data_IF_977701529090
#
_entry.id   IF_977701529090
#
_cell.length_a   1.000
_cell.length_b   1.000
_cell.length_c   1.000
_cell.angle_alpha   90.00
_cell.angle_beta   90.00
_cell.angle_gamma   90.00
#
_symmetry.space_group_name_H-M   'P 1'
#
loop_
_entity.id
_entity.type
_entity.pdbx_description
1 polymer ?
#
# COMPACT_ATOMS: atom_id res chain seq x y z
N UNK A 1 34.94 43.91 8.82
CA UNK A 1 35.77 42.98 9.46
C UNK A 1 35.77 43.67 10.85
N UNK A 2 34.87 44.32 11.18
CA UNK A 2 35.13 45.27 12.58
C UNK A 2 34.49 45.16 13.83
N UNK A 3 33.36 44.27 13.52
CA UNK A 3 32.25 44.06 14.80
C UNK A 3 33.46 43.20 15.83
N UNK A 4 34.36 42.97 15.69
CA UNK A 4 35.18 41.70 16.51
C UNK A 4 36.10 42.33 17.62
N UNK A 5 36.64 43.99 17.07
CA UNK A 5 37.51 44.49 17.79
C UNK A 5 36.68 45.34 18.69
N UNK A 6 35.42 45.06 18.73
CA UNK A 6 34.69 45.90 20.37
C UNK A 6 34.08 45.27 21.02
N UNK A 7 34.58 43.51 21.23
CA UNK A 7 34.58 42.30 21.62
C UNK A 7 35.31 42.31 23.27
N UNK A 8 35.34 42.80 24.22
CA UNK A 8 36.25 42.46 25.50
C UNK A 8 36.50 41.21 25.46
N UNK A 9 37.66 40.48 24.92
CA UNK A 9 38.20 39.20 25.11
C UNK A 9 39.21 39.08 23.47
N UNK A 10 39.56 37.86 23.60
CA UNK A 10 41.19 37.90 22.73
C UNK A 10 40.76 36.93 21.64
N UNK A 11 41.01 36.99 20.38
CA UNK A 11 40.60 36.54 19.28
C UNK A 11 41.80 36.30 18.33
N UNK A 12 41.94 34.92 18.00
CA UNK A 12 43.11 34.23 17.57
C UNK A 12 42.94 33.48 15.89
N UNK A 13 43.74 34.29 15.23
CA UNK A 13 43.32 33.86 13.42
C UNK A 13 44.21 32.60 13.31
N UNK A 14 44.19 31.14 13.02
CA UNK A 14 44.80 30.46 12.69
C UNK A 14 44.14 29.70 10.81
N UNK A 15 44.70 30.02 9.91
CA UNK A 15 44.39 30.30 8.71
C UNK A 15 43.05 30.84 8.51
N UNK A 16 42.20 29.98 8.26
CA UNK A 16 40.99 30.60 7.84
C UNK A 16 39.79 30.25 8.84
N UNK A 17 40.34 29.96 10.24
CA UNK A 17 39.66 29.98 11.48
C UNK A 17 40.06 30.90 12.15
N UNK A 18 38.97 31.69 12.68
CA UNK A 18 38.95 32.50 14.00
C UNK A 18 38.52 32.16 15.10
N UNK A 19 39.27 31.78 16.30
CA UNK A 19 38.77 31.93 17.47
C UNK A 19 38.58 32.53 18.32
N UNK A 20 37.23 33.15 18.83
CA UNK A 20 37.46 34.18 20.28
C UNK A 20 37.38 33.25 21.36
N UNK A 21 38.33 34.36 22.60
CA UNK A 21 37.78 33.74 23.90
C UNK A 21 37.33 35.19 24.51
N UNK A 22 35.99 35.18 24.74
CA UNK A 22 36.12 36.00 25.86
C UNK A 22 36.22 36.55 26.97
N UNK A 23 36.99 37.27 28.10
CA UNK A 23 37.74 37.27 28.76
C UNK A 23 36.63 37.11 30.13
N UNK A 24 35.54 37.28 30.08
CA UNK A 24 34.82 36.82 31.52
C UNK A 24 33.79 35.24 31.34
N UNK A 25 34.39 34.58 30.24
CA UNK A 25 33.46 33.35 30.06
C UNK A 25 33.80 32.99 31.16
N UNK A 26 34.79 32.69 31.75
CA UNK A 26 34.49 31.99 33.45
C UNK A 26 34.10 32.75 34.50
N UNK A 27 33.76 33.74 34.45
CA UNK A 27 33.16 34.53 35.36
C UNK A 27 31.73 34.41 35.01
N UNK A 28 30.97 33.97 33.87
CA UNK A 28 29.92 33.73 33.29
C UNK A 28 29.39 32.48 33.63
N UNK A 29 30.68 31.55 33.35
CA UNK A 29 30.62 30.05 33.42
C UNK A 29 30.13 29.70 35.02
N UNK A 30 30.67 30.42 35.79
CA UNK A 30 30.76 30.62 37.21
C UNK A 30 29.19 31.06 37.89
N UNK A 31 28.76 32.12 37.07
CA UNK A 31 27.55 32.72 37.64
C UNK A 31 26.22 32.06 36.57
N UNK A 32 26.09 31.37 35.50
CA UNK A 32 25.39 30.32 34.94
C UNK A 32 25.36 29.13 35.55
N UNK A 33 26.39 28.65 36.25
CA UNK A 33 26.18 27.30 37.21
C UNK A 33 25.31 27.87 38.43
N UNK A 34 24.11 26.61 38.73
CA UNK A 34 23.15 27.06 39.93
C UNK A 34 24.66 26.97 40.95
N UNK A 35 24.13 27.76 41.95
CA UNK A 35 25.15 28.14 43.29
C UNK A 35 24.23 27.32 43.84
N UNK A 36 24.61 26.08 43.83
CA UNK A 36 23.96 25.06 45.13
C UNK A 36 24.65 26.08 46.25
N UNK A 37 23.59 26.56 47.45
CA UNK A 37 24.78 26.32 48.71
C UNK A 37 25.61 25.54 49.12
N UNK A 38 26.49 25.63 49.32
CA UNK A 38 27.25 24.55 50.26
C UNK A 38 27.29 24.85 52.02
N UNK A 39 25.60 24.50 51.45
CA UNK A 39 25.22 23.50 53.09
C UNK A 39 26.26 22.59 52.59
N UNK A 40 26.59 21.94 54.07
CA UNK A 40 26.88 20.54 54.08
C UNK A 40 26.27 19.80 53.58
N UNK A 41 26.56 18.89 52.71
CA UNK A 41 25.59 17.53 51.96
C UNK A 41 24.93 17.04 53.04
N UNK A 42 24.00 17.68 53.98
CA UNK A 42 22.70 16.89 54.49
C UNK A 42 21.87 16.48 53.33
N UNK A 43 22.10 15.51 52.96
CA UNK A 43 22.07 14.20 52.43
C UNK A 43 20.86 14.64 51.97
N UNK A 44 20.39 15.14 50.60
CA UNK A 44 19.33 14.76 49.46
C UNK A 44 18.22 13.49 49.85
N UNK A 45 17.53 13.81 51.15
CA UNK A 45 16.86 12.73 51.57
C UNK A 45 15.76 12.73 50.01
N UNK A 46 16.62 12.15 49.23
CA UNK A 46 15.27 11.58 48.12
C UNK A 46 14.74 10.64 49.09
N UNK A 47 13.05 10.55 48.87
CA UNK A 47 12.77 10.15 49.78
C UNK A 47 12.06 8.58 49.28
N UNK A 48 12.35 7.96 50.00
CA UNK A 48 12.83 6.06 49.89
C UNK A 48 10.84 5.71 49.16
N UNK A 49 10.20 6.42 49.43
CA UNK A 49 8.87 6.30 49.00
C UNK A 49 8.46 6.45 47.79
N UNK A 50 8.55 7.91 47.46
CA UNK A 50 8.84 8.40 46.10
C UNK A 50 9.53 7.29 44.56
N UNK A 51 10.94 7.08 45.28
CA UNK A 51 11.39 6.20 44.38
C UNK A 51 10.68 4.64 44.15
N UNK A 52 10.58 4.12 45.17
CA UNK A 52 9.23 3.16 45.13
C UNK A 52 7.98 2.79 44.28
N UNK A 53 7.95 4.50 44.60
CA UNK A 53 5.74 4.59 43.74
C UNK A 53 6.44 4.78 42.15
N UNK A 54 7.57 4.89 42.00
CA UNK A 54 8.26 5.88 40.78
C UNK A 54 8.72 4.32 40.02
N UNK A 55 9.30 3.39 40.59
CA UNK A 55 9.66 1.95 40.28
C UNK A 55 8.40 1.37 40.25
N UNK A 56 7.51 0.98 41.05
CA UNK A 56 6.16 0.71 40.51
C UNK A 56 5.69 0.98 39.70
N UNK A 57 5.02 1.98 39.29
CA UNK A 57 4.43 2.66 38.17
C UNK A 57 5.14 2.32 37.18
N UNK A 58 7.12 2.86 36.77
CA UNK A 58 7.44 1.98 35.59
C UNK A 58 7.43 0.74 35.76
N UNK A 59 7.66 -0.39 36.14
CA UNK A 59 7.29 -1.65 36.51
C UNK A 59 5.83 -1.80 35.84
N UNK A 60 4.73 -1.50 36.17
CA UNK A 60 3.51 -1.59 35.50
C UNK A 60 3.31 -1.13 34.10
N UNK A 61 3.78 0.02 33.92
CA UNK A 61 4.18 0.86 32.44
C UNK A 61 4.44 -0.45 31.85
N UNK A 62 6.10 -1.15 31.80
CA UNK A 62 6.69 -2.32 31.43
C UNK A 62 5.71 -3.33 30.96
N UNK A 63 5.26 -3.82 32.55
CA UNK A 63 4.06 -4.80 32.25
C UNK A 63 2.93 -4.50 31.09
N UNK A 64 1.93 -3.43 31.18
CA UNK A 64 1.54 -2.75 29.82
C UNK A 64 2.24 -3.08 28.61
N UNK A 65 3.07 -1.93 28.67
CA UNK A 65 3.47 -2.13 27.21
C UNK A 65 3.79 -3.78 26.71
N UNK A 66 4.43 -4.44 27.52
CA UNK A 66 4.80 -6.16 26.74
C UNK A 66 3.15 -6.59 26.57
N UNK A 67 2.33 -6.37 27.16
CA UNK A 67 0.83 -6.69 26.92
C UNK A 67 0.55 -6.26 25.69
N UNK A 68 0.75 -4.95 25.64
CA UNK A 68 0.43 -4.04 24.08
C UNK A 68 1.02 -5.07 23.30
N UNK A 69 2.03 -5.09 23.01
CA UNK A 69 3.34 -6.06 21.99
C UNK A 69 2.73 -7.24 21.49
N UNK A 70 2.19 -8.11 22.99
CA UNK A 70 2.00 -9.40 22.32
C UNK A 70 0.42 -9.29 21.95
N UNK A 71 -0.38 -8.42 22.23
CA UNK A 71 -1.85 -7.81 22.07
C UNK A 71 -1.32 -7.68 19.64
N UNK A 72 -0.38 -7.21 20.04
CA UNK A 72 -0.22 -5.97 18.34
C UNK A 72 0.61 -7.47 17.68
N UNK A 73 1.10 -7.82 18.29
CA UNK A 73 1.29 -9.43 17.70
C UNK A 73 0.55 -10.06 17.01
N UNK A 74 -0.42 -10.44 17.86
CA UNK A 74 -1.59 -11.21 17.28
C UNK A 74 -2.80 -10.79 16.34
N UNK A 75 -2.60 -9.39 16.71
CA UNK A 75 -3.43 -9.01 15.61
C UNK A 75 -3.02 -8.64 14.05
N UNK A 76 -1.46 -8.37 14.29
CA UNK A 76 -0.62 -8.63 13.05
C UNK A 76 -0.73 -9.70 12.49
N UNK A 77 -0.35 -10.82 12.86
CA UNK A 77 -0.07 -12.23 12.68
C UNK A 77 -1.67 -12.42 11.73
N UNK A 78 -2.51 -12.20 12.71
CA UNK A 78 -3.71 -12.56 12.11
C UNK A 78 -4.36 -11.68 11.09
N UNK A 79 -4.21 -10.23 10.93
CA UNK A 79 -4.32 -9.82 9.87
C UNK A 79 -3.43 -10.39 8.60
N UNK A 80 -2.16 -11.14 8.50
CA UNK A 80 -1.15 -11.11 7.83
C UNK A 80 -2.04 -12.81 6.96
N UNK A 81 -2.63 -13.42 8.26
CA UNK A 81 -3.24 -14.65 7.40
C UNK A 81 -4.24 -14.50 6.66
N UNK A 82 -4.87 -13.64 7.57
CA UNK A 82 -6.33 -13.33 6.05
C UNK A 82 -6.00 -12.68 5.18
N UNK A 83 -5.07 -11.55 5.22
CA UNK A 83 -4.13 -11.27 3.71
C UNK A 83 -3.63 -12.57 2.66
N UNK A 84 -3.19 -13.84 3.18
CA UNK A 84 -3.11 -14.61 2.73
C UNK A 84 -3.76 -15.72 2.09
N UNK A 85 -5.28 -15.66 2.66
CA UNK A 85 -6.00 -16.59 2.63
C UNK A 85 -6.77 -15.31 1.18
N UNK A 86 -6.96 -14.14 1.44
CA UNK A 86 -7.48 -13.74 0.25
C UNK A 86 -6.90 -13.54 -1.12
N UNK A 87 -5.62 -13.36 -0.95
CA UNK A 87 -4.86 -14.04 -2.29
C UNK A 87 -4.71 -15.78 -2.48
N UNK A 88 -5.00 -16.31 -1.84
CA UNK A 88 -5.14 -17.96 -2.60
C UNK A 88 -6.37 -17.85 -3.32
N UNK A 89 -7.72 -17.09 -2.36
CA UNK A 89 -9.22 -17.02 -2.99
C UNK A 89 -9.25 -16.29 -4.02
N UNK A 90 -8.05 -15.07 -4.47
CA UNK A 90 -8.37 -14.56 -5.61
C UNK A 90 -7.71 -15.21 -6.41
N UNK A 91 -6.12 -16.00 -6.75
CA UNK A 91 -5.80 -16.95 -7.54
C UNK A 91 -6.59 -18.32 -7.82
N UNK A 92 -7.12 -18.62 -6.95
CA UNK A 92 -8.04 -19.90 -7.31
C UNK A 92 -9.38 -18.85 -8.37
N UNK A 93 -10.15 -18.10 -8.09
CA UNK A 93 -10.70 -17.15 -8.94
C UNK A 93 -10.14 -16.62 -10.12
N UNK A 94 -9.45 -16.10 -10.70
CA UNK A 94 -8.70 -16.10 -11.70
C UNK A 94 -8.14 -17.68 -12.43
N UNK A 95 -7.92 -18.49 -11.57
CA UNK A 95 -8.04 -19.91 -12.47
C UNK A 95 -8.87 -20.48 -12.78
N UNK A 96 -10.13 -20.69 -12.14
CA UNK A 96 -11.50 -21.29 -12.32
C UNK A 96 -11.76 -19.97 -13.54
N UNK A 97 -11.67 -18.57 -13.62
CA UNK A 97 -11.72 -18.03 -14.63
C UNK A 97 -11.44 -18.08 -15.80
N UNK A 98 -9.93 -18.09 -16.08
CA UNK A 98 -9.03 -19.00 -16.93
C UNK A 98 -10.01 -20.49 -17.79
N UNK A 99 -10.42 -21.39 -16.89
CA UNK A 99 -10.59 -22.34 -17.45
C UNK A 99 -12.08 -22.06 -18.10
N UNK A 100 -13.14 -21.49 -17.60
CA UNK A 100 -14.05 -20.57 -18.22
C UNK A 100 -14.24 -19.97 -19.17
N UNK A 101 -13.01 -19.26 -19.10
CA UNK A 101 -12.94 -18.82 -20.68
C UNK A 101 -12.36 -19.77 -21.62
N UNK A 102 -11.40 -20.41 -21.20
CA UNK A 102 -11.30 -21.81 -22.60
C UNK A 102 -11.97 -22.55 -22.67
N UNK A 103 -12.81 -23.06 -22.01
CA UNK A 103 -14.23 -23.71 -22.31
C UNK A 103 -14.98 -22.87 -23.40
N UNK A 104 -14.96 -21.63 -23.18
CA UNK A 104 -15.96 -20.59 -24.27
C UNK A 104 -15.26 -20.50 -25.08
N UNK A 105 -13.62 -20.45 -25.00
CA UNK A 105 -13.23 -20.21 -26.50
C UNK A 105 -13.41 -21.82 -27.38
N UNK A 106 -13.56 -22.61 -26.35
CA UNK A 106 -14.00 -24.01 -27.27
C UNK A 106 -15.08 -24.15 -27.70
N UNK A 107 -15.91 -23.70 -27.12
CA UNK A 107 -17.93 -23.71 -27.53
C UNK A 107 -17.53 -22.50 -28.75
N UNK A 108 -16.90 -21.06 -29.31
CA UNK A 108 -16.87 -20.70 -30.19
C UNK A 108 -16.40 -21.55 -31.78
N UNK A 109 -15.35 -22.09 -31.11
CA UNK A 109 -14.74 -23.04 -32.23
C UNK A 109 -15.87 -24.45 -32.58
N UNK A 110 -16.58 -24.85 -31.55
CA UNK A 110 -17.76 -25.20 -32.30
C UNK A 110 -18.96 -25.08 -32.65
N UNK A 111 -19.53 -23.93 -32.27
CA UNK A 111 -20.42 -23.33 -33.08
C UNK A 111 -19.72 -22.41 -34.08
N UNK A 112 -18.78 -22.20 -34.75
CA UNK A 112 -17.74 -21.76 -35.85
C UNK A 112 -17.97 -22.95 -36.85
N UNK A 113 -17.79 -24.05 -36.40
CA UNK A 113 -18.32 -25.19 -37.36
C UNK A 113 -19.24 -25.50 -37.47
N UNK A 114 -20.41 -25.41 -36.83
CA UNK A 114 -21.58 -25.79 -37.22
C UNK A 114 -22.42 -24.55 -38.26
N UNK A 115 -21.69 -23.50 -38.00
CA UNK A 115 -22.35 -22.49 -38.69
C UNK A 115 -22.36 -22.22 -39.88
N UNK A 116 -20.78 -23.12 -40.53
CA UNK A 116 -20.03 -23.73 -41.54
C UNK A 116 -20.81 -24.72 -42.51
N UNK A 117 -21.05 -25.75 -41.56
CA UNK A 117 -22.13 -26.94 -41.72
C UNK A 117 -23.17 -26.25 -42.31
N UNK A 118 -23.88 -25.69 -41.12
CA UNK A 118 -25.33 -25.28 -41.71
C UNK A 118 -25.68 -24.17 -42.94
N UNK A 119 -24.34 -23.59 -43.36
CA UNK A 119 -24.42 -22.65 -44.45
C UNK A 119 -24.24 -23.69 -45.63
N UNK A 120 -23.69 -24.75 -45.75
CA UNK A 120 -23.43 -25.80 -46.63
C UNK A 120 -24.60 -26.81 -46.53
N UNK A 121 -25.06 -27.27 -46.15
CA UNK A 121 -26.84 -27.73 -45.71
C UNK A 121 -27.53 -26.63 -46.40
N UNK A 122 -27.19 -24.69 -46.47
CA UNK A 122 -28.49 -24.52 -47.06
C UNK A 122 -28.16 -24.19 -48.28
N UNK A 123 -27.16 -24.54 -49.18
CA UNK A 123 -26.75 -24.44 -50.23
C UNK A 123 -28.32 -25.28 -51.24
N UNK A 124 -28.62 -26.26 -51.17
CA UNK A 124 -29.57 -26.55 -52.41
C UNK A 124 -30.99 -25.62 -51.50
N UNK A 125 -31.23 -25.26 -50.26
CA UNK A 125 -32.29 -24.85 -50.38
C UNK A 125 -32.13 -23.58 -51.39
N UNK A 126 -31.13 -22.76 -51.62
CA UNK A 126 -31.12 -22.10 -52.85
C UNK A 126 -31.62 -22.35 -54.23
N UNK A 127 -31.53 -23.12 -54.57
CA UNK A 127 -31.58 -23.75 -55.85
C UNK A 127 -33.16 -24.11 -56.13
N UNK A 128 -33.66 -25.24 -55.14
CA UNK A 128 -35.06 -25.39 -55.03
C UNK A 128 -35.56 -23.66 -54.78
N UNK A 129 -35.02 -22.80 -54.41
CA UNK A 129 -36.05 -21.31 -54.02
C UNK A 129 -36.29 -21.08 -55.85
N UNK A 130 -34.75 -21.04 -56.80
CA UNK A 130 -35.01 -21.00 -57.52
C UNK A 130 -35.63 -21.35 -58.27
N UNK A 131 -35.84 -22.38 -58.53
CA UNK A 131 -36.91 -23.54 -59.24
C UNK A 131 -38.22 -23.39 -58.56
N UNK A 132 -38.58 -22.82 -57.70
CA UNK A 132 -39.84 -22.35 -57.39
C UNK A 132 -40.29 -20.60 -58.26
N UNK A 133 -39.10 -19.91 -57.99
CA UNK A 133 -39.56 -19.01 -59.16
C UNK A 133 -39.86 -19.15 -60.37
N UNK A 134 -39.00 -19.96 -60.86
CA UNK A 134 -39.30 -20.17 -62.17
C UNK A 134 -40.64 -20.56 -62.42
N UNK A 135 -40.89 -21.42 -61.85
CA UNK A 135 -42.33 -22.49 -61.95
C UNK A 135 -43.53 -21.04 -62.30
N UNK A 136 -43.07 -20.14 -60.75
CA UNK A 136 -43.96 -18.99 -60.79
C UNK A 136 -43.74 -18.32 -61.90
N UNK A 137 -42.94 -17.68 -62.61
CA UNK A 137 -43.12 -16.81 -63.79
C UNK A 137 -43.80 -18.31 -64.87
N UNK A 138 -43.67 -19.39 -65.27
CA UNK A 138 -43.93 -19.50 -66.74
C UNK A 138 -45.47 -19.56 -65.98
N UNK A 139 -45.73 -19.99 -64.42
CA UNK A 139 -47.39 -19.94 -64.58
C UNK A 139 -48.31 -18.12 -65.16
N UNK A 140 -47.04 -17.39 -64.32
CA UNK A 140 -47.46 -16.39 -64.51
C UNK A 140 -48.05 -15.73 -66.41
N UNK A 141 -46.57 -16.36 -67.29
CA UNK A 141 -46.99 -16.09 -68.65
C UNK A 141 -48.55 -17.38 -68.71
N UNK A 142 -48.29 -18.49 -68.50
CA UNK A 142 -49.69 -19.05 -68.81
C UNK A 142 -50.93 -18.31 -68.93
N UNK A 143 -50.97 -17.67 -67.76
CA UNK A 143 -52.45 -17.03 -66.75
C UNK A 143 -52.27 -15.51 -68.10
N UNK A 144 -51.03 -15.05 -68.31
CA UNK A 144 -51.60 -13.82 -69.76
C UNK A 144 -51.52 -14.28 -70.81
N UNK A 145 -51.08 -15.65 -71.36
CA UNK A 145 -51.93 -15.96 -72.56
C UNK A 145 -52.88 -16.50 -72.77
N UNK A 146 -53.72 -17.00 -71.62
CA UNK A 146 -55.49 -17.27 -71.66
C UNK A 146 -56.50 -16.01 -70.99
N UNK A 147 -55.48 -15.30 -70.58
CA UNK A 147 -56.60 -13.57 -70.22
C UNK A 147 -56.29 -13.07 -71.38
#
# INVERSE_FOLDING_TARGET
>A
MDFLNNLEGIVTKNGDMVTFIAEDLESKLKQTSPTMPTRPLGRFVLDANLLNDLEFEARNIAASVDTLSESLSGVLHSMSALTVDCLEIYRDVVCKTCDSIDANIKSMYQLMAKCEEVSKEMEPIYKLSQQVKDIKHILDLFENAVN
#
